data_IF_070456793306
#
_entry.id   IF_070456793306
#
_cell.length_a   1.000
_cell.length_b   1.000
_cell.length_c   1.000
_cell.angle_alpha   90.00
_cell.angle_beta   90.00
_cell.angle_gamma   90.00
#
_symmetry.space_group_name_H-M   'P 1'
#
loop_
_entity.id
_entity.type
_entity.pdbx_description
1 polymer ?
#
# COMPACT_ATOMS: atom_id res chain seq x y z
N UNK A 1 1.58 12.92 46.18
CA UNK A 1 1.64 11.42 45.15
C UNK A 1 2.72 12.45 43.47
N UNK A 2 3.92 12.08 43.79
CA UNK A 2 4.86 12.79 43.06
C UNK A 2 5.15 12.89 41.91
N UNK A 3 5.20 13.73 40.37
CA UNK A 3 5.20 13.66 39.92
C UNK A 3 6.19 12.82 38.72
N UNK A 4 7.02 12.18 39.50
CA UNK A 4 7.97 11.16 38.55
C UNK A 4 7.20 10.07 38.60
N UNK A 5 5.77 9.74 39.44
CA UNK A 5 5.20 8.43 39.07
C UNK A 5 4.01 9.04 37.87
N UNK A 6 4.11 10.03 37.18
CA UNK A 6 2.86 10.74 36.09
C UNK A 6 3.57 10.41 35.22
N UNK A 7 5.21 11.17 35.33
CA UNK A 7 6.16 10.89 33.79
C UNK A 7 6.08 9.03 33.22
N UNK A 8 6.61 8.65 34.71
CA UNK A 8 7.01 7.14 34.38
C UNK A 8 5.56 6.64 33.97
N UNK A 9 4.18 6.67 34.50
CA UNK A 9 3.21 5.77 33.63
C UNK A 9 2.95 6.27 32.28
N UNK A 10 2.96 7.76 32.04
CA UNK A 10 2.87 8.06 30.79
C UNK A 10 4.07 7.99 29.32
N UNK A 11 5.08 7.68 30.06
CA UNK A 11 6.22 6.97 29.47
C UNK A 11 6.29 5.42 28.94
N UNK A 12 5.27 4.77 30.53
CA UNK A 12 5.25 3.65 29.80
C UNK A 12 3.72 2.85 28.45
N UNK A 13 3.39 4.07 29.03
CA UNK A 13 1.75 3.67 28.35
C UNK A 13 2.14 4.18 26.73
N UNK A 14 3.07 5.48 26.54
CA UNK A 14 3.57 5.45 24.99
C UNK A 14 4.34 4.36 24.79
N UNK A 15 5.45 3.92 25.54
CA UNK A 15 6.10 2.95 25.00
C UNK A 15 5.35 1.66 24.67
N UNK A 16 4.23 0.91 25.34
CA UNK A 16 3.16 0.04 25.01
C UNK A 16 2.24 0.32 23.67
N UNK A 17 1.82 1.74 23.52
CA UNK A 17 1.47 1.66 22.49
C UNK A 17 2.65 2.06 21.21
N UNK A 18 3.95 2.07 21.82
CA UNK A 18 4.74 1.77 20.46
C UNK A 18 5.29 0.56 19.57
N UNK A 19 4.60 -0.69 20.64
CA UNK A 19 4.87 -1.94 20.26
C UNK A 19 4.04 -2.93 19.56
N UNK A 20 4.58 -3.38 18.35
CA UNK A 20 3.81 -4.22 17.41
C UNK A 20 2.60 -4.87 18.61
N UNK A 21 1.30 -4.54 17.32
CA UNK A 21 0.34 -5.73 18.03
C UNK A 21 0.78 -7.45 17.54
N UNK A 22 0.21 -8.56 18.67
CA UNK A 22 0.66 -9.60 18.56
C UNK A 22 0.18 -9.99 17.43
N UNK A 23 -0.60 -9.77 16.38
CA UNK A 23 -0.85 -10.09 14.71
C UNK A 23 0.48 -9.51 13.88
N UNK A 24 0.73 -8.09 13.76
CA UNK A 24 1.57 -7.39 13.77
C UNK A 24 2.90 -8.16 13.31
N UNK A 25 3.08 -8.46 14.93
CA UNK A 25 4.53 -9.16 14.87
C UNK A 25 4.54 -10.23 14.16
N UNK A 26 3.59 -11.30 14.15
CA UNK A 26 3.41 -12.43 13.56
C UNK A 26 3.40 -12.84 12.02
N UNK A 27 2.66 -11.47 11.30
CA UNK A 27 3.36 -11.35 9.93
C UNK A 27 4.00 -11.02 9.75
N UNK A 28 4.82 -9.93 10.17
CA UNK A 28 6.13 -9.16 10.04
C UNK A 28 7.29 -10.53 9.81
N UNK A 29 7.58 -11.70 11.01
CA UNK A 29 7.92 -12.92 10.90
C UNK A 29 7.91 -13.43 10.07
N UNK A 30 6.26 -13.70 9.20
CA UNK A 30 5.73 -14.45 8.22
C UNK A 30 6.71 -14.08 7.10
N UNK A 31 6.52 -12.70 6.60
CA UNK A 31 6.78 -12.09 5.60
C UNK A 31 8.39 -12.23 5.56
N UNK A 32 9.61 -12.07 6.56
CA UNK A 32 10.77 -12.08 6.79
C UNK A 32 11.10 -13.81 6.57
N UNK A 33 10.33 -15.16 6.69
CA UNK A 33 10.95 -15.94 6.67
C UNK A 33 10.17 -16.55 4.92
N UNK A 34 9.09 -15.97 4.63
CA UNK A 34 8.34 -16.77 3.10
C UNK A 34 9.44 -15.98 1.89
N UNK A 35 9.71 -14.84 2.21
CA UNK A 35 10.92 -13.91 1.37
C UNK A 35 11.95 -14.65 1.24
N UNK A 36 12.54 -15.88 2.41
CA UNK A 36 13.57 -15.97 1.86
C UNK A 36 13.75 -17.79 1.29
N UNK A 37 12.55 -18.56 0.97
CA UNK A 37 12.17 -19.27 0.67
C UNK A 37 12.82 -19.14 -0.56
N UNK A 38 13.44 -19.91 -1.62
CA UNK A 38 13.69 -20.13 -2.82
C UNK A 38 12.23 -20.29 -3.91
N UNK A 39 11.84 -19.64 -4.46
CA UNK A 39 9.99 -19.58 -5.08
C UNK A 39 10.56 -19.83 -6.45
N UNK A 40 10.06 -21.22 -7.29
CA UNK A 40 9.67 -21.51 -8.42
C UNK A 40 9.81 -20.14 -8.98
N UNK A 41 10.84 -19.78 -10.18
CA UNK A 41 10.53 -19.07 -11.59
C UNK A 41 9.12 -19.37 -11.94
N UNK A 42 8.32 -18.53 -12.83
CA UNK A 42 7.27 -18.66 -13.17
C UNK A 42 7.57 -19.23 -14.61
N UNK A 43 7.53 -20.42 -14.86
CA UNK A 43 7.70 -20.56 -16.69
C UNK A 43 7.25 -19.59 -17.28
N UNK A 44 8.41 -18.50 -17.92
CA UNK A 44 8.04 -17.73 -18.44
C UNK A 44 7.05 -18.06 -19.89
N UNK A 45 5.63 -17.33 -19.42
CA UNK A 45 4.32 -17.52 -20.68
C UNK A 45 4.48 -16.38 -21.63
N UNK A 46 5.01 -15.46 -22.58
CA UNK A 46 5.02 -14.18 -23.29
C UNK A 46 6.36 -13.40 -22.65
N UNK A 47 6.87 -13.15 -24.07
CA UNK A 47 7.81 -11.58 -24.06
C UNK A 47 6.88 -10.45 -23.30
N UNK A 48 7.10 -10.14 -22.28
CA UNK A 48 6.44 -9.07 -21.34
C UNK A 48 7.65 -8.15 -21.81
N UNK A 49 7.19 -7.03 -22.49
CA UNK A 49 8.17 -5.80 -22.70
C UNK A 49 8.71 -5.59 -21.18
N UNK A 50 10.22 -5.67 -20.92
CA UNK A 50 10.07 -5.24 -19.47
C UNK A 50 10.27 -4.05 -19.54
N UNK A 51 9.68 -3.65 -18.31
CA UNK A 51 9.92 -2.18 -18.29
C UNK A 51 11.51 -0.93 -18.23
N UNK A 52 11.53 0.07 -19.04
CA UNK A 52 12.52 0.45 -18.81
C UNK A 52 12.70 0.94 -17.61
N UNK A 53 14.13 1.18 -17.48
CA UNK A 53 14.41 2.02 -15.87
C UNK A 53 13.88 3.09 -15.67
N UNK A 54 13.91 4.45 -16.60
CA UNK A 54 12.91 5.08 -15.95
C UNK A 54 11.59 5.43 -15.81
N UNK A 55 10.72 3.75 -16.51
CA UNK A 55 9.69 3.81 -16.07
C UNK A 55 9.46 3.20 -14.65
N UNK A 56 10.17 2.09 -14.34
CA UNK A 56 10.78 1.84 -12.80
C UNK A 56 10.98 3.09 -12.33
N UNK A 57 11.98 3.75 -12.43
CA UNK A 57 12.12 4.73 -11.42
C UNK A 57 10.66 5.66 -11.18
N UNK A 58 9.56 6.12 -12.18
CA UNK A 58 8.87 6.85 -11.99
C UNK A 58 7.42 5.88 -11.41
N UNK A 59 7.21 4.99 -11.54
CA UNK A 59 6.50 3.98 -10.98
C UNK A 59 6.55 4.06 -9.51
N UNK A 60 7.86 4.14 -9.05
CA UNK A 60 8.75 3.92 -7.27
C UNK A 60 7.90 5.10 -6.94
N UNK A 61 8.92 6.40 -7.53
CA UNK A 61 8.31 7.39 -7.13
C UNK A 61 6.68 7.90 -7.08
N UNK A 62 5.98 7.52 -7.92
CA UNK A 62 4.48 7.84 -7.62
C UNK A 62 4.40 7.02 -6.66
N UNK A 63 4.25 5.87 -6.19
CA UNK A 63 3.94 4.75 -5.26
C UNK A 63 4.86 5.47 -3.90
N UNK A 64 5.71 5.84 -3.83
CA UNK A 64 6.39 7.01 -3.04
C UNK A 64 5.24 7.66 -2.36
N UNK A 65 5.49 8.66 -3.38
CA UNK A 65 4.40 9.74 -3.11
C UNK A 65 2.65 9.16 -2.86
N UNK A 66 2.30 8.78 -3.11
CA UNK A 66 0.60 8.07 -3.10
C UNK A 66 0.90 7.53 -1.61
N UNK A 67 1.70 6.19 -1.32
CA UNK A 67 1.77 5.73 -0.44
C UNK A 67 2.23 6.62 1.14
N UNK A 68 2.96 7.19 0.69
CA UNK A 68 3.51 8.79 1.46
C UNK A 68 2.35 9.67 2.29
N UNK A 69 1.84 10.33 0.92
CA UNK A 69 0.67 11.14 1.70
C UNK A 69 -0.45 10.28 2.39
N UNK A 70 -1.19 9.08 2.10
CA UNK A 70 -1.78 8.22 2.47
C UNK A 70 -1.46 7.85 4.26
N UNK A 71 0.08 7.49 4.69
CA UNK A 71 0.40 7.50 5.76
C UNK A 71 0.51 8.63 6.33
N UNK A 72 0.64 10.31 6.09
CA UNK A 72 0.48 10.94 6.78
C UNK A 72 -0.36 11.16 7.30
N UNK A 73 -1.89 10.85 6.36
CA UNK A 73 -3.18 11.15 6.92
C UNK A 73 -3.87 9.97 7.73
N UNK A 74 -2.70 8.74 8.31
CA UNK A 74 -3.28 7.56 8.80
C UNK A 74 -3.70 7.85 10.09
N UNK A 75 -3.55 8.56 11.05
CA UNK A 75 -3.93 8.87 12.43
C UNK A 75 -5.22 9.44 12.60
N UNK A 76 -5.37 10.54 11.54
CA UNK A 76 -6.42 11.11 11.59
C UNK A 76 -7.17 10.33 11.10
N UNK A 77 -7.24 9.56 10.43
CA UNK A 77 -8.44 8.29 9.74
C UNK A 77 -9.04 7.44 10.80
N UNK A 78 -7.60 7.13 11.53
CA UNK A 78 -7.90 5.75 12.56
C UNK A 78 -8.58 6.81 14.13
N UNK A 79 -8.90 8.24 14.27
CA UNK A 79 -9.36 8.54 15.03
C UNK A 79 -11.04 8.81 14.55
N UNK A 80 -10.92 8.54 13.50
CA UNK A 80 -12.61 8.89 13.17
C UNK A 80 -13.02 8.00 13.19
N UNK A 81 -12.29 6.48 13.58
CA UNK A 81 -13.32 5.21 13.35
C UNK A 81 -13.61 4.73 14.92
N UNK A 82 -14.44 4.96 15.48
CA UNK A 82 -14.83 4.00 16.94
C UNK A 82 -14.17 2.65 16.80
N UNK A 83 -13.95 1.86 16.47
CA UNK A 83 -13.88 0.60 16.55
C UNK A 83 -12.09 0.93 16.80
N UNK A 84 -11.08 1.77 16.64
CA UNK A 84 -9.94 2.19 16.72
C UNK A 84 -9.50 2.63 17.69
N UNK A 85 -10.62 3.64 18.16
CA UNK A 85 -10.59 4.20 19.75
C UNK A 85 -9.51 3.48 20.37
N UNK A 86 -8.77 3.77 21.15
CA UNK A 86 -8.28 3.16 22.21
C UNK A 86 -7.39 1.46 21.80
N UNK A 87 -7.52 1.62 20.55
CA UNK A 87 -6.97 0.60 20.10
C UNK A 87 -6.25 0.53 18.50
N UNK A 88 -4.75 0.45 17.97
CA UNK A 88 -4.15 0.78 17.28
C UNK A 88 -4.27 -0.52 16.27
N UNK A 89 -5.04 -0.56 15.08
CA UNK A 89 -4.54 -1.88 13.96
C UNK A 89 -3.10 -2.33 13.55
N UNK A 90 -2.63 -3.49 13.50
CA UNK A 90 -1.98 -3.25 12.21
C UNK A 90 -2.00 -2.66 11.12
N UNK A 91 -1.17 -2.00 10.34
CA UNK A 91 -1.25 -2.09 9.24
C UNK A 91 -0.79 -2.59 8.17
N UNK A 92 -1.71 -3.17 6.79
CA UNK A 92 -1.01 -3.93 6.03
C UNK A 92 -0.90 -2.96 4.87
N UNK A 93 0.31 -2.90 4.20
CA UNK A 93 0.59 -2.26 2.94
C UNK A 93 0.59 -3.36 1.93
N UNK A 94 -0.27 -3.36 1.27
CA UNK A 94 -0.06 -4.99 -0.02
C UNK A 94 0.33 -3.67 -1.10
N UNK A 95 1.09 -4.49 -2.07
CA UNK A 95 1.37 -3.64 -3.17
C UNK A 95 2.21 -4.73 -4.13
N UNK A 96 2.90 -4.11 -5.16
CA UNK A 96 3.96 -5.20 -5.96
C UNK A 96 5.25 -4.73 -5.70
N UNK A 97 6.22 -5.30 -6.31
CA UNK A 97 7.44 -5.39 -5.83
C UNK A 97 7.74 -4.09 -5.71
N UNK A 98 7.71 -3.45 -6.79
CA UNK A 98 8.32 -1.97 -6.92
C UNK A 98 7.91 -1.11 -5.70
N UNK A 99 6.58 -1.09 -5.22
CA UNK A 99 6.12 -0.51 -4.17
C UNK A 99 6.51 -1.17 -2.57
N UNK A 100 7.07 -1.87 -2.75
CA UNK A 100 8.20 -2.54 -1.46
C UNK A 100 8.92 -1.60 -1.25
N UNK A 101 10.09 -1.44 -2.62
CA UNK A 101 11.02 -0.87 -2.70
C UNK A 101 10.34 0.59 -2.38
N UNK A 102 9.31 1.15 -2.85
CA UNK A 102 8.72 2.48 -2.33
C UNK A 102 8.74 2.74 -0.72
N UNK A 103 7.74 1.87 -0.18
CA UNK A 103 7.75 2.14 1.01
C UNK A 103 9.32 1.53 2.26
N UNK A 104 10.25 0.63 2.03
CA UNK A 104 11.58 0.57 2.14
C UNK A 104 11.84 2.47 2.27
N UNK A 105 11.95 2.62 0.76
CA UNK A 105 12.57 4.43 0.90
C UNK A 105 11.75 5.34 1.94
N UNK A 106 10.62 5.14 1.71
CA UNK A 106 9.92 5.75 2.92
C UNK A 106 10.47 5.62 4.09
N UNK A 107 10.63 4.50 4.96
CA UNK A 107 11.18 4.49 6.29
C UNK A 107 12.62 4.45 6.62
N UNK A 108 13.13 5.54 5.74
CA UNK A 108 14.48 6.00 5.33
C UNK A 108 13.94 8.00 6.00
N UNK A 109 12.67 8.17 5.95
CA UNK A 109 11.95 9.68 6.13
C UNK A 109 11.58 9.43 7.28
N UNK A 110 12.08 10.32 8.43
CA UNK A 110 12.10 10.56 9.40
C UNK A 110 10.64 10.95 10.15
N UNK A 111 9.53 11.56 9.32
CA UNK A 111 8.31 11.97 9.01
C UNK A 111 7.36 10.88 9.29
N UNK A 112 7.67 9.79 8.49
CA UNK A 112 7.30 8.42 8.47
C UNK A 112 7.67 7.55 9.09
N UNK A 113 8.30 7.27 9.72
CA UNK A 113 9.33 6.48 10.56
C UNK A 113 8.38 5.52 11.80
N UNK A 114 7.78 6.60 12.35
CA UNK A 114 6.99 6.19 13.50
C UNK A 114 5.45 5.23 12.98
N UNK A 115 5.24 5.84 11.74
CA UNK A 115 3.82 5.61 10.98
C UNK A 115 4.12 3.88 10.27
N UNK A 116 5.26 3.95 9.85
CA UNK A 116 5.93 2.70 9.43
C UNK A 116 6.28 1.48 10.21
N UNK A 117 6.33 1.65 11.61
CA UNK A 117 6.98 0.50 12.31
C UNK A 117 5.59 -0.05 12.61
N UNK A 118 4.37 0.46 12.71
CA UNK A 118 2.84 -0.27 12.72
C UNK A 118 2.37 -0.68 11.70
N UNK A 119 3.27 -0.64 10.36
CA UNK A 119 2.81 -1.10 9.32
C UNK A 119 3.80 -2.55 9.07
N UNK A 120 3.38 -3.36 8.01
CA UNK A 120 3.98 -4.58 7.43
C UNK A 120 3.33 -4.04 5.55
N UNK A 121 4.77 -4.13 4.96
CA UNK A 121 4.83 -3.66 3.30
C UNK A 121 5.12 -5.60 2.95
N UNK A 122 3.50 -5.57 2.18
CA UNK A 122 3.62 -7.29 1.06
C UNK A 122 3.09 -7.11 -0.24
N UNK A 123 3.14 -7.87 -0.70
CA UNK A 123 2.77 -8.40 -2.11
C UNK A 123 1.07 -8.68 -2.02
N UNK A 124 0.16 -8.69 -2.64
CA UNK A 124 -1.23 -9.37 -2.56
C UNK A 124 -0.79 -10.97 -2.79
N UNK A 125 -0.02 -11.80 -2.80
CA UNK A 125 0.32 -13.35 -2.95
C UNK A 125 0.73 -13.61 -1.87
N UNK A 126 1.83 -12.56 -1.13
CA UNK A 126 1.58 -12.70 0.43
C UNK A 126 0.89 -12.18 1.52
N UNK A 127 -0.03 -11.61 1.27
CA UNK A 127 -0.90 -11.07 2.34
C UNK A 127 -2.43 -12.41 1.68
N UNK A 128 -2.56 -12.83 0.70
CA UNK A 128 -3.62 -13.86 0.59
C UNK A 128 -3.07 -14.78 1.32
N UNK A 129 -1.75 -15.30 1.09
CA UNK A 129 -1.50 -16.39 1.79
C UNK A 129 -1.39 -16.60 3.14
N UNK A 130 -0.99 -15.72 3.66
CA UNK A 130 -1.06 -15.24 5.22
C UNK A 130 -2.46 -14.93 6.13
N UNK A 131 -3.40 -14.49 5.11
CA UNK A 131 -5.13 -14.90 5.31
C UNK A 131 -5.53 -16.02 5.21
N UNK A 132 -5.00 -17.09 4.88
CA UNK A 132 -5.46 -18.22 4.59
C UNK A 132 -4.85 -19.12 6.03
N UNK A 133 -3.53 -18.87 6.43
CA UNK A 133 -3.26 -19.37 7.61
C UNK A 133 -3.82 -18.71 8.74
N UNK A 134 -4.11 -17.19 9.45
CA UNK A 134 -3.96 -16.69 10.34
C UNK A 134 -5.72 -15.16 9.71
N UNK A 135 -6.39 -16.05 9.19
CA UNK A 135 -7.80 -15.40 9.01
C UNK A 135 -8.37 -14.59 9.93
N UNK A 136 -8.20 -13.11 9.52
CA UNK A 136 -9.21 -12.09 9.98
C UNK A 136 -9.99 -11.30 9.73
N UNK A 137 -11.06 -12.39 9.14
CA UNK A 137 -12.23 -12.03 8.48
C UNK A 137 -13.07 -10.69 8.75
N UNK A 138 -13.28 -10.44 10.02
CA UNK A 138 -13.77 -9.18 10.66
C UNK A 138 -12.99 -7.88 10.79
N UNK A 139 -11.50 -8.20 10.13
CA UNK A 139 -10.80 -6.65 10.39
C UNK A 139 -10.81 -6.32 11.95
N UNK A 140 -10.93 -7.45 12.80
CA UNK A 140 -10.72 -6.92 14.12
C UNK A 140 -8.93 -6.78 14.78
N UNK A 141 -7.92 -7.04 14.00
CA UNK A 141 -6.83 -6.77 14.26
C UNK A 141 -6.02 -6.00 13.50
N UNK A 142 -6.69 -5.48 11.85
CA UNK A 142 -5.82 -5.61 10.88
C UNK A 142 -6.45 -4.25 10.25
N UNK A 143 -5.90 -3.44 9.63
CA UNK A 143 -6.44 -2.78 8.27
C UNK A 143 -5.62 -2.90 7.25
N UNK A 144 -5.78 -2.98 5.99
CA UNK A 144 -5.72 -3.25 4.33
C UNK A 144 -5.51 -2.57 3.76
N UNK A 145 -4.39 -1.17 3.85
CA UNK A 145 -4.36 -0.34 2.66
C UNK A 145 -3.44 -1.12 1.54
N UNK A 146 -4.12 -1.08 0.38
CA UNK A 146 -3.10 -1.30 -0.79
C UNK A 146 -3.42 -0.52 -1.94
N UNK A 147 -2.15 -0.46 -3.15
CA UNK A 147 -1.70 0.24 -3.62
C UNK A 147 -0.84 -0.27 -4.69
N UNK A 148 -1.41 -0.29 -6.09
CA UNK A 148 -0.50 -0.69 -7.09
C UNK A 148 -0.57 0.08 -8.80
N UNK A 149 0.10 0.12 -9.24
CA UNK A 149 0.26 0.87 -10.66
C UNK A 149 0.38 -0.40 -11.72
N UNK A 150 -0.60 -0.21 -12.52
CA UNK A 150 -0.43 -0.81 -13.89
C UNK A 150 -0.35 -0.23 -14.81
N UNK A 151 0.58 -0.63 -15.23
CA UNK A 151 2.00 -0.14 -16.80
C UNK A 151 1.24 -0.63 -17.64
N UNK A 152 0.81 -1.20 -17.78
CA UNK A 152 0.11 -1.94 -19.41
C UNK A 152 -1.35 -1.73 -19.25
N UNK A 153 -1.73 -0.78 -20.00
CA UNK A 153 -3.02 -0.77 -20.03
C UNK A 153 -3.56 -1.43 -21.69
N UNK A 154 -4.19 -2.65 -21.78
CA UNK A 154 -4.26 -3.05 -22.92
C UNK A 154 -5.06 -2.35 -24.02
N UNK A 155 -4.52 -1.53 -25.21
CA UNK A 155 -5.39 -1.33 -26.18
C UNK A 155 -6.88 -1.55 -26.32
N UNK A 156 -7.21 -2.73 -26.15
CA UNK A 156 -8.52 -2.96 -26.13
C UNK A 156 -9.86 -2.33 -25.35
N UNK A 157 -8.55 -1.66 -23.82
CA UNK A 157 -9.69 -0.90 -22.80
C UNK A 157 -8.92 0.27 -23.28
N UNK A 158 -8.74 0.56 -24.33
CA UNK A 158 -8.09 2.04 -24.67
C UNK A 158 -9.83 3.12 -24.94
N UNK A 159 -10.87 2.69 -24.73
CA UNK A 159 -12.22 3.17 -25.48
C UNK A 159 -12.51 3.93 -23.75
N UNK A 160 -12.34 3.12 -22.44
CA UNK A 160 -12.32 3.40 -21.36
C UNK A 160 -11.96 4.83 -21.34
N UNK A 161 -10.78 5.45 -21.93
CA UNK A 161 -10.54 6.42 -21.85
C UNK A 161 -10.51 7.55 -22.20
N UNK A 162 -10.94 7.05 -23.30
CA UNK A 162 -11.43 8.71 -24.78
C UNK A 162 -11.54 9.76 -24.28
N UNK A 163 -12.34 10.01 -23.42
CA UNK A 163 -12.18 11.33 -22.12
C UNK A 163 -11.11 12.10 -22.07
N UNK A 164 -10.18 11.53 -21.90
CA UNK A 164 -8.78 11.69 -21.53
C UNK A 164 -7.50 11.34 -22.94
N UNK A 165 -7.24 11.97 -23.86
CA UNK A 165 -6.68 11.57 -24.98
C UNK A 165 -5.25 11.97 -24.57
N UNK A 166 -4.26 11.32 -24.98
CA UNK A 166 -3.12 11.37 -24.82
C UNK A 166 -2.17 11.29 -26.12
N UNK A 167 -0.70 11.57 -25.85
CA UNK A 167 0.03 11.64 -26.96
C UNK A 167 0.43 10.24 -27.99
N UNK A 168 0.30 10.33 -29.12
CA UNK A 168 1.08 9.47 -29.75
C UNK A 168 2.19 8.69 -29.48
N UNK A 169 2.57 7.45 -28.68
CA UNK A 169 3.23 7.06 -28.16
C UNK A 169 3.18 6.85 -27.24
N UNK A 170 2.47 7.93 -26.07
CA UNK A 170 2.31 7.51 -24.46
C UNK A 170 1.27 6.19 -24.16
N UNK A 171 1.44 5.90 -23.12
CA UNK A 171 0.18 5.12 -22.75
C UNK A 171 -0.39 5.26 -21.46
N UNK A 172 -1.51 4.58 -21.31
CA UNK A 172 -2.19 4.94 -20.33
C UNK A 172 -1.50 4.73 -18.83
N UNK A 173 -0.84 4.45 -17.25
CA UNK A 173 -0.79 4.05 -16.33
C UNK A 173 -1.58 4.42 -15.43
N UNK A 174 -2.48 3.15 -14.41
CA UNK A 174 -3.49 3.07 -13.42
C UNK A 174 -2.77 2.73 -12.11
N UNK A 175 -2.80 4.12 -11.42
CA UNK A 175 -2.47 3.90 -9.88
C UNK A 175 -4.37 3.31 -9.46
N UNK A 176 -4.14 1.91 -9.01
CA UNK A 176 -5.46 1.61 -8.08
C UNK A 176 -4.95 1.56 -6.65
N UNK A 177 -5.65 2.11 -5.95
CA UNK A 177 -4.99 2.23 -4.48
C UNK A 177 -6.67 1.52 -3.41
N UNK A 178 -6.84 1.32 -2.31
CA UNK A 178 -8.17 1.53 -1.83
C UNK A 178 -7.70 0.54 0.01
N UNK A 179 -8.93 0.67 0.82
CA UNK A 179 -8.91 0.76 1.83
C UNK A 179 -9.38 -0.50 2.50
N UNK A 180 -9.39 -1.73 3.36
CA UNK A 180 -10.33 -2.15 3.64
C UNK A 180 -10.25 -2.61 5.45
N UNK A 181 -11.08 -2.72 6.39
CA UNK A 181 -10.84 -2.68 7.83
C UNK A 181 -11.08 -1.28 8.63
N UNK A 182 -11.47 -0.34 8.10
CA UNK A 182 -11.94 1.32 8.37
C UNK A 182 -13.34 1.51 8.37
N UNK A 183 -14.24 0.22 7.66
CA UNK A 183 -15.57 -0.14 8.19
C UNK A 183 -16.53 1.07 7.15
N UNK A 184 -17.22 1.81 7.21
CA UNK A 184 -17.82 2.83 6.39
C UNK A 184 -17.17 3.82 5.66
N UNK A 185 -15.48 3.99 6.16
CA UNK A 185 -14.72 4.67 5.30
C UNK A 185 -13.49 3.76 4.50
N UNK A 186 -13.95 2.30 4.26
CA UNK A 186 -13.52 1.62 3.06
C UNK A 186 -13.69 2.21 1.99
N UNK A 187 -12.55 1.91 0.98
CA UNK A 187 -12.76 2.94 -0.32
C UNK A 187 -12.31 1.87 -1.67
N UNK A 188 -12.18 2.12 -2.92
CA UNK A 188 -11.45 1.95 -3.97
C UNK A 188 -11.54 2.90 -4.61
N UNK A 189 -10.27 3.27 -4.76
CA UNK A 189 -10.15 4.45 -6.20
C UNK A 189 -8.91 3.94 -7.28
N UNK A 190 -9.28 4.68 -8.30
CA UNK A 190 -8.07 4.52 -9.56
C UNK A 190 -7.58 6.11 -9.93
N UNK A 191 -6.41 6.46 -9.70
CA UNK A 191 -5.77 7.65 -10.48
C UNK A 191 -5.23 6.83 -11.81
N UNK A 192 -5.45 7.92 -13.06
CA UNK A 192 -5.27 7.78 -14.39
C UNK A 192 -4.61 8.69 -14.53
N UNK A 193 -2.82 8.42 -15.33
CA UNK A 193 -1.72 9.02 -16.01
C UNK A 193 -1.71 8.66 -17.35
N UNK A 194 -1.17 9.37 -17.54
CA UNK A 194 -0.25 9.57 -19.33
C UNK A 194 1.23 9.41 -19.02
N UNK A 195 1.80 8.24 -19.34
CA UNK A 195 2.93 7.99 -19.67
C UNK A 195 3.58 8.44 -21.02
N UNK A 196 4.47 9.28 -21.05
CA UNK A 196 5.13 9.80 -22.23
C UNK A 196 6.39 9.01 -22.77
N UNK A 197 6.97 8.07 -21.46
CA UNK A 197 8.40 7.50 -21.74
C UNK A 197 9.45 8.34 -21.07
N UNK A 198 8.83 9.70 -20.30
CA UNK A 198 9.87 10.13 -19.49
C UNK A 198 9.20 10.38 -17.82
N UNK A 199 8.31 11.38 -18.01
CA UNK A 199 7.25 11.16 -16.27
C UNK A 199 6.08 10.97 -16.93
N UNK A 200 5.15 11.10 -15.70
CA UNK A 200 4.20 10.71 -15.54
C UNK A 200 3.21 11.91 -15.60
N UNK A 201 1.93 12.12 -16.31
CA UNK A 201 1.04 12.85 -16.16
C UNK A 201 -0.18 12.85 -16.03
N UNK A 202 -0.84 13.23 -14.52
CA UNK A 202 -1.64 12.95 -13.96
C UNK A 202 -3.11 13.75 -15.20
N UNK A 203 -4.26 12.51 -15.40
CA UNK A 203 -5.26 12.95 -16.11
C UNK A 203 -6.16 12.95 -15.52
N UNK A 204 -6.87 11.75 -14.38
CA UNK A 204 -7.80 12.58 -13.31
C UNK A 204 -6.86 11.76 -12.36
N UNK A 205 -7.77 12.48 -10.96
CA UNK A 205 -7.53 11.07 -9.43
C UNK A 205 -9.25 10.31 -9.56
N UNK A 206 -9.83 10.69 -9.86
CA UNK A 206 -11.02 9.67 -9.76
C UNK A 206 -11.33 9.17 -10.73
N UNK A 207 -10.83 7.73 -11.20
CA UNK A 207 -11.86 6.65 -12.49
C UNK A 207 -12.30 5.64 -11.66
N UNK A 208 -13.76 5.56 -12.42
CA UNK A 208 -14.65 4.31 -12.43
C UNK A 208 -14.16 3.38 -13.26
N UNK A 209 -13.68 2.08 -13.02
CA UNK A 209 -13.21 1.29 -13.98
C UNK A 209 -14.15 0.62 -14.31
N UNK A 210 -14.70 0.31 -15.51
CA UNK A 210 -15.68 -0.57 -15.85
C UNK A 210 -15.67 -2.07 -15.74
N UNK A 211 -14.55 -2.73 -15.60
CA UNK A 211 -14.82 -3.84 -15.02
C UNK A 211 -14.14 -4.47 -13.84
N UNK A 212 -14.99 -5.19 -12.89
CA UNK A 212 -14.41 -5.34 -11.55
C UNK A 212 -12.79 -5.59 -11.84
N UNK A 213 -12.29 -5.63 -10.54
CA UNK A 213 -10.93 -6.01 -10.14
C UNK A 213 -11.28 -7.69 -10.17
N UNK A 214 -10.13 -8.52 -10.81
CA UNK A 214 -10.27 -9.32 -10.52
C UNK A 214 -9.24 -10.00 -8.98
#
# INVERSE_FOLDING_TARGET
MSEDKRDWAETKQRDEQRKPSKWLARLQRFVATERQKARPKPKLSRQRIEPTENARVAERQLLEHHIGSWLACLDELLVGVNRWQAKLPAVVITTNPVGITACNNLALNESLHDALLRCCCLTENEYRYWCKQEPDVQFESHINYWAWIKTSVPAVRAKEFYKFPIAKGSAYWLLRHGVSGLGEYDFFDCKVFEWDGMKPTLLTEHFRESVPSV
#
